data_IF_236119175130
#
_entry.id   IF_236119175130
#
_cell.length_a   1.000
_cell.length_b   1.000
_cell.length_c   1.000
_cell.angle_alpha   90.00
_cell.angle_beta   90.00
_cell.angle_gamma   90.00
#
_symmetry.space_group_name_H-M   'P 1'
#
loop_
_entity.id
_entity.type
_entity.pdbx_description
1 polymer ?
#
# COMPACT_ATOMS: atom_id res chain seq x y z
N UNK A 1 6.48 12.76 17.61
CA UNK A 1 5.77 11.60 17.99
C UNK A 1 5.47 10.60 16.73
N UNK A 2 5.83 9.60 17.82
CA UNK A 2 6.23 8.02 16.36
C UNK A 2 5.02 7.78 15.69
N UNK A 3 4.97 7.01 14.18
CA UNK A 3 3.26 7.14 13.78
C UNK A 3 2.95 5.04 14.46
N UNK A 4 2.22 4.79 14.56
CA UNK A 4 2.30 3.53 14.96
C UNK A 4 2.19 2.72 13.50
N UNK A 5 2.97 1.57 13.90
CA UNK A 5 2.39 0.67 12.23
C UNK A 5 2.09 -0.50 12.61
N UNK A 6 1.27 -0.84 11.81
CA UNK A 6 0.03 -1.94 11.97
C UNK A 6 0.11 -2.69 10.54
N UNK A 7 0.53 -4.22 10.91
CA UNK A 7 0.86 -4.99 10.16
C UNK A 7 -0.19 -6.25 10.27
N UNK A 8 -0.76 -6.47 9.05
CA UNK A 8 -1.69 -7.38 8.52
C UNK A 8 -1.35 -8.40 7.20
N UNK A 9 -1.75 -9.55 6.95
CA UNK A 9 -1.24 -10.27 6.16
C UNK A 9 -3.08 -10.85 5.56
N UNK A 10 -2.87 -11.24 4.18
CA UNK A 10 -4.32 -11.83 3.54
C UNK A 10 -4.22 -12.38 2.19
N UNK A 11 -4.53 -13.66 2.24
CA UNK A 11 -4.39 -14.73 1.73
C UNK A 11 -5.01 -14.67 0.15
N UNK A 12 -3.86 -14.84 -0.94
CA UNK A 12 -4.79 -14.68 -1.78
C UNK A 12 -4.52 -15.67 -3.22
N UNK A 13 -5.35 -16.16 -4.07
CA UNK A 13 -5.23 -17.39 -4.74
C UNK A 13 -4.53 -17.31 -6.21
N UNK A 14 -4.58 -15.96 -6.31
CA UNK A 14 -3.87 -15.49 -7.70
C UNK A 14 -2.41 -15.36 -7.14
N UNK A 15 -1.41 -15.15 -8.21
CA UNK A 15 0.08 -15.50 -8.22
C UNK A 15 0.86 -14.13 -7.72
N UNK A 16 1.88 -14.04 -6.87
CA UNK A 16 2.17 -12.61 -6.78
C UNK A 16 2.53 -11.94 -8.60
N UNK A 17 2.95 -12.94 -9.17
CA UNK A 17 3.17 -11.69 -10.90
C UNK A 17 1.82 -11.13 -11.29
N UNK A 18 0.64 -11.70 -10.87
CA UNK A 18 -0.69 -11.23 -11.17
C UNK A 18 -0.97 -9.75 -10.04
N UNK A 19 -1.10 -10.55 -9.44
CA UNK A 19 -0.98 -9.05 -8.29
C UNK A 19 0.27 -7.99 -8.24
N UNK A 20 1.16 -8.36 -8.54
CA UNK A 20 2.15 -7.10 -8.35
C UNK A 20 1.67 -5.62 -9.55
N UNK A 21 1.12 -5.98 -10.68
CA UNK A 21 0.92 -4.71 -11.15
C UNK A 21 -0.25 -3.99 -10.11
N UNK A 22 -1.07 -4.38 -9.64
CA UNK A 22 -2.28 -3.67 -8.57
C UNK A 22 -1.24 -3.19 -7.52
N UNK A 23 -0.73 -3.53 -6.64
CA UNK A 23 0.76 -2.68 -5.91
C UNK A 23 1.88 -1.75 -6.36
N UNK A 24 1.74 -2.01 -7.29
CA UNK A 24 3.07 -1.19 -8.30
C UNK A 24 2.61 -0.25 -9.40
N UNK A 25 1.65 -0.01 -10.00
CA UNK A 25 1.07 1.17 -10.81
C UNK A 25 0.12 1.58 -10.45
N UNK A 26 0.10 3.07 -11.39
CA UNK A 26 -1.38 3.91 -10.84
C UNK A 26 -2.81 3.40 -11.27
N UNK A 27 -2.67 2.91 -12.44
CA UNK A 27 -3.59 1.93 -12.79
C UNK A 27 -4.01 0.64 -12.03
N UNK A 28 -3.40 -0.03 -11.67
CA UNK A 28 -3.69 -1.26 -10.46
C UNK A 28 -3.98 -0.73 -9.31
N UNK A 29 -3.16 0.43 -8.50
CA UNK A 29 -3.94 1.05 -7.56
C UNK A 29 -5.14 1.54 -7.42
N UNK A 30 -5.57 2.39 -8.38
CA UNK A 30 -6.49 3.02 -8.39
C UNK A 30 -7.89 2.05 -8.41
N UNK A 31 -7.73 0.74 -8.63
CA UNK A 31 -8.91 -0.32 -8.66
C UNK A 31 -9.13 -0.92 -7.29
N UNK A 32 -8.65 -0.40 -6.63
CA UNK A 32 -8.52 -1.05 -5.11
C UNK A 32 -8.29 -0.50 -4.05
N UNK A 33 -7.04 0.28 -4.03
CA UNK A 33 -6.66 1.10 -2.81
C UNK A 33 -6.84 2.42 -3.10
N UNK A 34 -7.09 2.80 -3.85
CA UNK A 34 -7.73 4.44 -4.01
C UNK A 34 -8.35 4.91 -4.79
N UNK A 35 -9.29 6.15 -4.70
CA UNK A 35 -10.06 6.09 -5.70
C UNK A 35 -9.66 6.48 -7.07
N UNK A 36 -8.51 7.53 -6.93
CA UNK A 36 -7.35 7.55 -8.52
C UNK A 36 -5.90 7.36 -7.67
N UNK A 37 -5.27 6.95 -8.87
CA UNK A 37 -4.04 7.59 -8.41
C UNK A 37 -3.36 8.14 -9.75
N UNK A 38 -2.32 8.98 -9.36
CA UNK A 38 -1.81 9.57 -10.63
C UNK A 38 -0.03 9.48 -10.16
N UNK A 39 0.78 9.46 -10.77
CA UNK A 39 1.94 9.61 -11.08
C UNK A 39 2.79 10.40 -11.72
N UNK A 40 3.88 11.52 -11.34
CA UNK A 40 4.67 12.66 -11.91
C UNK A 40 5.94 11.93 -12.64
N UNK A 41 6.44 12.56 -13.23
CA UNK A 41 7.60 12.65 -13.57
C UNK A 41 9.10 12.16 -12.48
N UNK A 42 9.07 12.43 -11.51
CA UNK A 42 9.78 12.13 -10.53
C UNK A 42 9.40 10.98 -8.96
N UNK A 43 8.37 10.14 -10.12
CA UNK A 43 7.62 9.21 -9.13
C UNK A 43 7.00 9.78 -8.03
N UNK A 44 6.44 10.78 -7.72
CA UNK A 44 5.61 10.60 -6.94
C UNK A 44 4.13 10.47 -6.93
N UNK A 45 3.66 9.59 -6.41
CA UNK A 45 2.12 9.14 -6.42
C UNK A 45 1.38 10.07 -5.55
N UNK A 46 0.42 10.72 -6.59
CA UNK A 46 -0.90 11.34 -6.04
C UNK A 46 -2.23 10.36 -5.54
N UNK A 47 -2.27 9.58 -4.57
CA UNK A 47 -3.56 9.02 -4.36
C UNK A 47 -4.70 9.90 -3.92
N UNK A 48 -5.71 9.92 -4.56
CA UNK A 48 -7.28 10.83 -3.84
C UNK A 48 -7.79 9.51 -3.11
N UNK A 49 -9.05 10.04 -2.38
CA UNK A 49 -9.90 9.24 -1.61
C UNK A 49 -11.07 10.12 -1.60
N UNK A 50 -12.52 10.48 -2.12
CA UNK A 50 -13.09 11.24 -1.72
C UNK A 50 -12.67 12.86 -2.15
N UNK A 51 -12.87 13.54 -0.95
CA UNK A 51 -12.10 14.76 -0.74
C UNK A 51 -10.80 15.27 -0.18
N UNK A 52 -10.18 14.02 -0.07
CA UNK A 52 -8.63 13.89 0.34
C UNK A 52 -7.97 13.15 -0.39
N UNK A 53 -6.72 13.61 -0.09
CA UNK A 53 -5.34 13.60 -1.29
C UNK A 53 -3.99 13.49 -0.31
N UNK A 54 -3.47 12.36 -1.11
CA UNK A 54 -2.00 12.21 0.07
C UNK A 54 -0.64 12.20 -1.39
N UNK A 55 0.22 12.40 -1.40
CA UNK A 55 1.42 12.23 -1.88
C UNK A 55 2.23 11.33 -1.40
N UNK A 56 2.87 10.35 -1.83
CA UNK A 56 4.02 9.88 -1.64
C UNK A 56 4.68 9.66 -2.85
N UNK A 57 6.18 9.21 -2.25
CA UNK A 57 6.97 8.26 -3.15
C UNK A 57 7.33 7.07 -2.89
N UNK A 58 7.64 6.51 -4.14
CA UNK A 58 7.62 5.05 -4.24
C UNK A 58 9.11 4.74 -3.99
N UNK A 59 9.69 4.98 -2.58
CA UNK A 59 11.21 4.41 -2.44
C UNK A 59 11.56 2.90 -2.52
N UNK A 60 10.96 2.15 -2.64
CA UNK A 60 11.48 0.73 -2.93
C UNK A 60 10.61 -0.04 -4.13
N UNK A 61 11.05 -0.44 -4.90
CA UNK A 61 10.17 -1.63 -5.39
C UNK A 61 11.03 -2.92 -5.75
N UNK A 62 10.67 -3.80 -5.51
CA UNK A 62 10.89 -4.95 -6.13
C UNK A 62 10.36 -5.99 -6.62
N UNK A 63 10.49 -6.61 -8.18
CA UNK A 63 9.11 -6.78 -9.33
C UNK A 63 8.57 -8.20 -8.33
N UNK A 64 7.98 -8.40 -8.33
CA UNK A 64 6.91 -9.30 -7.73
C UNK A 64 6.94 -9.42 -5.97
N UNK A 65 7.72 -8.63 -5.76
CA UNK A 65 7.91 -8.60 -4.07
C UNK A 65 7.32 -7.98 -3.56
N UNK A 66 7.56 -6.75 -3.75
CA UNK A 66 7.11 -5.68 -3.02
C UNK A 66 7.23 -4.28 -3.18
N UNK A 67 6.36 -3.36 -2.44
CA UNK A 67 6.51 -1.82 -2.63
C UNK A 67 6.42 -1.05 -1.38
N UNK A 68 7.53 0.06 -1.69
CA UNK A 68 7.14 0.77 -0.25
C UNK A 68 6.90 2.19 -0.42
N UNK A 69 5.96 3.12 0.04
CA UNK A 69 5.54 4.47 -0.09
C UNK A 69 5.88 5.06 1.16
N UNK A 70 6.66 6.41 0.97
CA UNK A 70 6.71 7.15 2.11
C UNK A 70 6.01 8.17 1.69
N UNK A 71 4.91 8.75 2.97
CA UNK A 71 4.37 9.89 2.52
C UNK A 71 4.69 11.44 2.46
N UNK A 72 4.59 12.28 2.08
CA UNK A 72 5.31 13.46 1.44
C UNK A 72 4.46 14.62 2.65
N UNK A 73 5.13 15.10 3.52
CA UNK A 73 4.15 16.50 4.37
C UNK A 73 4.43 17.87 3.25
N UNK A 74 3.11 18.24 2.33
CA UNK A 74 3.62 19.27 1.78
C UNK A 74 3.86 20.43 3.02
N UNK A 75 3.01 20.07 4.13
CA UNK A 75 2.91 21.42 4.83
C UNK A 75 4.07 22.09 5.64
N UNK A 76 5.70 21.23 5.50
CA UNK A 76 6.55 21.72 6.08
C UNK A 76 7.76 21.46 5.64
N UNK A 77 8.47 22.52 5.45
CA UNK A 77 9.90 22.38 4.57
C UNK A 77 10.90 21.98 5.97
N UNK A 78 10.62 21.11 7.27
CA UNK A 78 11.73 20.50 8.03
C UNK A 78 11.86 19.22 7.74
N UNK A 79 12.89 18.63 7.19
CA UNK A 79 13.35 17.49 6.25
C UNK A 79 14.38 17.06 7.90
N UNK A 80 14.15 17.20 9.17
CA UNK A 80 15.05 16.67 10.22
C UNK A 80 14.28 15.43 10.80
N UNK A 81 13.10 15.04 10.78
CA UNK A 81 12.55 14.11 11.29
C UNK A 81 12.18 13.14 10.11
N UNK A 82 13.45 12.74 9.47
CA UNK A 82 12.37 11.84 8.46
C UNK A 82 12.10 10.64 9.00
N UNK A 83 12.86 9.89 9.96
CA UNK A 83 12.32 8.62 11.13
C UNK A 83 10.45 8.75 11.34
N UNK A 84 9.78 10.07 11.13
CA UNK A 84 8.87 9.94 11.59
C UNK A 84 7.97 10.06 10.17
N UNK A 85 8.53 9.74 9.12
CA UNK A 85 7.80 9.78 7.90
C UNK A 85 6.49 8.98 7.83
N UNK A 86 5.01 9.32 7.39
CA UNK A 86 4.27 7.95 7.26
C UNK A 86 4.40 7.01 5.85
N UNK A 87 4.63 5.61 6.31
CA UNK A 87 4.91 4.97 5.21
C UNK A 87 3.35 3.61 4.93
N UNK A 88 3.56 2.92 3.89
CA UNK A 88 3.06 2.34 3.79
C UNK A 88 3.75 1.17 2.90
N UNK A 89 3.64 0.13 3.71
CA UNK A 89 4.69 -1.42 2.99
C UNK A 89 3.72 -2.18 1.97
N UNK A 90 3.60 -2.75 0.87
CA UNK A 90 3.04 -3.63 0.13
C UNK A 90 4.14 -4.84 0.34
N UNK A 91 4.23 -6.33 0.69
CA UNK A 91 4.77 -7.34 0.33
C UNK A 91 4.08 -8.45 -0.25
N UNK A 92 4.38 -9.15 -1.24
CA UNK A 92 4.10 -10.58 -1.52
C UNK A 92 4.94 -11.60 -1.36
N UNK A 93 4.39 -12.52 -0.78
CA UNK A 93 4.65 -13.25 -0.23
C UNK A 93 4.66 -15.06 -0.44
N UNK A 94 5.40 -16.13 -0.99
CA UNK A 94 5.08 -17.08 -1.15
C UNK A 94 5.41 -18.01 -0.21
N UNK A 95 4.48 -18.87 0.17
CA UNK A 95 4.60 -20.44 1.08
C UNK A 95 5.11 -21.48 0.09
N UNK A 96 6.93 -21.56 0.27
CA UNK A 96 6.89 -22.95 -0.81
C UNK A 96 6.71 -24.07 -0.45
N UNK A 97 5.92 -24.22 0.21
CA UNK A 97 5.25 -25.69 0.57
C UNK A 97 4.20 -25.92 0.14
N UNK A 98 3.33 -24.83 0.57
CA UNK A 98 1.74 -24.71 0.11
C UNK A 98 1.61 -24.33 -1.48
N UNK A 99 2.28 -23.04 -1.76
CA UNK A 99 2.38 -22.32 -2.27
C UNK A 99 1.15 -21.31 -2.48
N UNK A 100 0.57 -21.34 -0.95
CA UNK A 100 0.07 -20.15 -0.62
C UNK A 100 0.54 -18.68 -0.96
N UNK A 101 -0.15 -17.77 -1.83
CA UNK A 101 0.32 -16.09 -1.63
C UNK A 101 -0.21 -15.45 -0.70
N UNK A 102 0.90 -14.33 0.23
CA UNK A 102 -0.06 -13.72 1.38
C UNK A 102 0.26 -12.23 0.78
N UNK A 103 -0.52 -11.44 0.58
CA UNK A 103 0.08 -9.88 1.06
C UNK A 103 -0.07 -9.59 2.19
N UNK A 104 0.54 -9.05 2.51
CA UNK A 104 1.12 -8.58 3.74
C UNK A 104 1.54 -6.67 3.75
N UNK A 105 0.81 -6.30 4.73
CA UNK A 105 0.89 -4.85 4.48
C UNK A 105 1.35 -4.44 5.46
N UNK A 106 2.03 -3.05 5.80
CA UNK A 106 2.35 -2.40 7.12
C UNK A 106 2.39 -0.94 6.57
N UNK A 107 1.14 -0.66 7.72
CA UNK A 107 0.90 0.83 7.43
C UNK A 107 0.49 1.76 8.50
N UNK A 108 1.48 3.11 8.62
CA UNK A 108 1.49 3.67 10.00
C UNK A 108 0.61 5.25 9.41
N UNK A 109 -0.85 5.35 8.49
CA UNK A 109 -1.31 6.50 7.85
C UNK A 109 -2.46 6.16 7.90
N UNK A 110 -3.21 5.04 8.03
CA UNK A 110 -4.08 5.20 7.61
C UNK A 110 -5.74 4.89 8.86
N UNK A 111 -4.58 4.60 9.88
CA UNK A 111 -5.92 4.20 11.29
C UNK A 111 -5.67 4.87 12.50
N UNK A 112 -6.48 4.81 12.99
CA UNK A 112 -6.00 5.49 14.37
C UNK A 112 -5.57 4.25 15.86
N UNK A 113 -6.43 3.22 15.42
CA UNK A 113 -6.00 2.15 16.25
C UNK A 113 -6.05 0.71 15.31
N UNK A 114 -5.61 -0.38 15.84
CA UNK A 114 -5.18 -1.78 15.05
C UNK A 114 -6.70 -2.43 14.49
N UNK A 115 -7.81 -1.99 15.13
CA UNK A 115 -9.39 -2.65 14.98
C UNK A 115 -9.49 -1.50 13.21
N UNK A 116 -9.05 -0.25 13.67
CA UNK A 116 -9.76 -0.01 12.52
C UNK A 116 -8.82 -0.02 10.92
N UNK A 117 -7.57 0.14 11.40
CA UNK A 117 -6.77 -0.89 10.48
C UNK A 117 -6.69 -1.55 9.76
N UNK A 118 -7.27 -2.78 10.58
CA UNK A 118 -7.76 -4.26 9.89
C UNK A 118 -8.69 -4.37 9.20
N UNK A 119 -10.14 -3.72 9.57
CA UNK A 119 -11.06 -3.34 9.09
C UNK A 119 -10.79 -2.53 7.52
N UNK A 120 -10.14 -1.32 7.93
CA UNK A 120 -10.34 -0.79 6.24
C UNK A 120 -9.04 -1.37 5.46
N UNK A 121 -8.24 -2.14 5.65
CA UNK A 121 -7.41 -3.43 4.62
C UNK A 121 -8.07 -4.65 4.66
N UNK A 122 -8.79 -5.01 5.14
CA UNK A 122 -10.19 -5.86 4.69
C UNK A 122 -11.13 -5.59 4.00
N UNK A 123 -11.90 -4.70 3.94
CA UNK A 123 -12.45 -3.98 2.66
C UNK A 123 -11.93 -3.69 1.36
N UNK A 124 -10.25 -3.51 1.22
CA UNK A 124 -9.43 -3.03 0.47
C UNK A 124 -9.28 -4.27 -0.08
N UNK A 125 -8.88 -5.31 0.83
CA UNK A 125 -8.40 -6.77 0.01
C UNK A 125 -9.37 -7.08 -0.71
N UNK A 126 -10.42 -7.34 -0.01
CA UNK A 126 -11.49 -8.28 -0.53
C UNK A 126 -12.11 -7.37 -1.90
N UNK A 127 -11.91 -6.45 -2.36
CA UNK A 127 -12.19 -5.98 -3.47
C UNK A 127 -11.14 -6.52 -4.61
N UNK A 128 -9.69 -6.09 -3.88
CA UNK A 128 -9.11 -6.71 -4.67
C UNK A 128 -8.95 -7.97 -5.19
N UNK A 129 -9.38 -8.81 -4.60
CA UNK A 129 -9.80 -10.51 -4.85
C UNK A 129 -10.74 -10.24 -5.53
N UNK A 130 -11.90 -9.80 -5.71
CA UNK A 130 -12.94 -9.76 -6.53
C UNK A 130 -12.58 -8.99 -7.87
N UNK A 131 -11.81 -8.35 -8.12
CA UNK A 131 -10.62 -7.95 -9.20
C UNK A 131 -9.88 -9.58 -9.81
N UNK A 132 -9.07 -10.14 -9.27
CA UNK A 132 -8.37 -10.80 -9.46
C UNK A 132 -8.64 -12.73 -9.95
N UNK A 133 -9.94 -12.64 -8.91
CA UNK A 133 -10.14 -14.09 -9.02
C UNK A 133 -10.01 -14.82 -7.98
N UNK A 134 -9.74 -14.20 -6.65
CA UNK A 134 -9.85 -14.81 -5.42
C UNK A 134 -8.39 -14.65 -5.07
#
# INVERSE_FOLDING_TARGET
>A
MDHPLYTAEFEFKASRKVLFPYINTPSGLSQWFADDVIVDEDKVFTFSWNDEQARAQRVVQRTNRMVRFEFLNDETTDTSFEADKALVEIRLEENDLTGAVFLSVTDSVSADNEEEFQAIWNQMTDSLREIVGG
#
